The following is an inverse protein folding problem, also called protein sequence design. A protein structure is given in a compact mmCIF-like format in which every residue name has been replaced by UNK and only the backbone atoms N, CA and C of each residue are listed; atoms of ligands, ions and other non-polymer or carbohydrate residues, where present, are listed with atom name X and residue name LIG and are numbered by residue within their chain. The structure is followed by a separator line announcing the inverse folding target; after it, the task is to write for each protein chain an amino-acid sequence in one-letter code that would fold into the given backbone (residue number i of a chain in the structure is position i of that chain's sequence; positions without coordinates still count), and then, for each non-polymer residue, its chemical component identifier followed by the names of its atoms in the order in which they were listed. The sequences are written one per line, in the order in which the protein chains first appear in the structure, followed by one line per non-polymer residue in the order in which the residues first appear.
data_IF_972916066683
#
_entry.id   IF_972916066683
#
_cell.length_a   1.000
_cell.length_b   1.000
_cell.length_c   1.000
_cell.angle_alpha   90.00
_cell.angle_beta   90.00
_cell.angle_gamma   90.00
#
_symmetry.space_group_name_H-M   'P 1'
#
loop_
_entity.id
_entity.type
_entity.pdbx_description
1 polymer ?
#
# COMPACT_ATOMS: atom_id res chain seq x y z
N UNK A 1 6.28 -6.43 -36.09
CA UNK A 1 5.78 -5.41 -34.93
C UNK A 1 4.55 -5.33 -34.05
N UNK A 2 3.58 -6.27 -34.82
CA UNK A 2 2.10 -6.29 -34.02
C UNK A 2 2.42 -7.36 -32.73
N UNK A 3 3.45 -8.32 -33.17
CA UNK A 3 3.27 -9.96 -31.98
C UNK A 3 3.73 -9.25 -31.15
N UNK A 4 4.60 -8.17 -30.50
CA UNK A 4 5.12 -7.54 -29.24
C UNK A 4 4.00 -7.06 -29.06
N UNK A 5 2.71 -6.40 -29.23
CA UNK A 5 1.63 -5.85 -28.17
C UNK A 5 0.63 -6.48 -28.33
N UNK A 6 0.02 -7.57 -28.90
CA UNK A 6 -0.75 -8.92 -28.61
C UNK A 6 -0.19 -9.65 -27.28
N UNK A 7 1.14 -9.75 -27.40
CA UNK A 7 1.96 -10.35 -26.16
C UNK A 7 1.69 -9.67 -25.09
N UNK A 8 2.00 -7.94 -25.07
CA UNK A 8 1.61 -6.96 -23.85
C UNK A 8 0.36 -6.98 -23.36
N UNK A 9 -0.72 -6.85 -23.96
CA UNK A 9 -2.41 -7.05 -24.13
C UNK A 9 -2.85 -7.82 -23.83
N UNK A 10 -1.95 -9.34 -24.03
CA UNK A 10 -2.53 -10.56 -23.55
C UNK A 10 -2.35 -10.56 -22.14
N UNK A 11 -0.84 -10.38 -22.15
CA UNK A 11 -0.16 -10.53 -20.28
C UNK A 11 -1.05 -9.81 -19.55
N UNK A 12 -1.70 -8.40 -19.82
CA UNK A 12 -2.13 -7.49 -19.56
C UNK A 12 -3.66 -7.90 -18.85
N UNK A 13 -4.55 -8.22 -19.55
CA UNK A 13 -5.54 -8.76 -19.75
C UNK A 13 -5.80 -9.72 -18.61
N UNK A 14 -4.53 -11.04 -18.78
CA UNK A 14 -4.08 -12.08 -17.68
C UNK A 14 -4.08 -11.51 -16.47
N UNK A 15 -3.38 -10.48 -16.29
CA UNK A 15 -3.22 -9.74 -14.35
C UNK A 15 -4.76 -9.34 -14.16
N UNK A 16 -5.34 -8.76 -15.19
CA UNK A 16 -7.07 -8.32 -14.89
C UNK A 16 -7.60 -8.87 -14.79
N UNK A 17 -7.69 -10.66 -15.20
CA UNK A 17 -8.32 -11.64 -14.72
C UNK A 17 -8.03 -12.32 -13.64
N UNK A 18 -6.65 -12.24 -13.35
CA UNK A 18 -6.27 -12.87 -11.80
C UNK A 18 -6.75 -11.69 -11.18
N UNK A 19 -6.97 -10.60 -11.31
CA UNK A 19 -7.02 -9.74 -10.14
C UNK A 19 -8.37 -9.90 -9.74
N UNK A 20 -9.50 -9.42 -10.76
CA UNK A 20 -10.77 -9.80 -10.70
C UNK A 20 -11.26 -10.96 -10.32
N UNK A 21 -10.80 -12.00 -11.05
CA UNK A 21 -11.04 -13.40 -9.95
C UNK A 21 -10.47 -13.43 -8.33
N UNK A 22 -10.01 -12.74 -8.12
CA UNK A 22 -9.57 -12.41 -6.18
C UNK A 22 -10.28 -11.77 -5.59
N UNK A 23 -10.77 -10.48 -6.48
CA UNK A 23 -11.88 -9.62 -5.87
C UNK A 23 -13.62 -10.22 -5.77
N UNK A 24 -13.65 -11.14 -6.48
CA UNK A 24 -14.56 -11.49 -7.23
C UNK A 24 -14.76 -12.95 -6.41
N UNK A 25 -13.91 -13.53 -5.38
CA UNK A 25 -14.62 -14.83 -4.80
C UNK A 25 -15.23 -14.74 -3.68
N UNK A 26 -16.31 -15.56 -3.52
CA UNK A 26 -17.30 -15.23 -2.82
C UNK A 26 -16.85 -15.54 -1.19
N UNK A 27 -16.72 -14.25 -0.14
CA UNK A 27 -15.92 -14.85 0.80
C UNK A 27 -14.95 -13.60 0.85
N UNK A 28 -14.75 -12.94 -0.04
CA UNK A 28 -14.13 -11.33 0.28
C UNK A 28 -14.75 -10.47 1.47
N UNK A 29 -13.63 -10.40 2.34
CA UNK A 29 -13.87 -9.77 3.81
C UNK A 29 -14.79 -7.73 2.76
N UNK A 30 -16.02 -7.69 2.77
CA UNK A 30 -16.03 -6.40 2.53
C UNK A 30 -16.36 -5.19 4.25
N UNK A 31 -16.41 -4.24 4.07
CA UNK A 31 -16.56 -3.33 5.53
C UNK A 31 -17.21 -1.90 4.74
N UNK A 32 -18.65 -2.10 5.09
CA UNK A 32 -19.25 -1.05 4.77
C UNK A 32 -18.76 0.65 5.39
N UNK A 33 -17.73 0.37 6.06
CA UNK A 33 -17.03 1.54 6.49
C UNK A 33 -15.93 1.52 5.86
N UNK A 34 -14.88 1.23 4.97
CA UNK A 34 -13.78 1.39 4.49
C UNK A 34 -14.08 1.70 3.32
N UNK A 35 -13.55 2.79 2.37
CA UNK A 35 -13.68 2.74 1.05
C UNK A 35 -13.13 2.04 0.47
N UNK A 36 -13.53 2.10 -0.96
CA UNK A 36 -13.86 1.13 -2.12
C UNK A 36 -12.27 0.54 -2.14
N UNK A 37 -11.23 1.53 -2.22
CA UNK A 37 -9.84 0.81 -2.37
C UNK A 37 -9.37 0.09 -1.03
N UNK A 38 -9.58 0.63 0.15
CA UNK A 38 -9.44 -0.10 1.11
C UNK A 38 -10.26 -1.78 1.10
N UNK A 39 -11.31 -1.72 0.74
CA UNK A 39 -12.19 -2.86 0.39
C UNK A 39 -11.41 -3.85 -0.56
N UNK A 40 -10.87 -3.41 -1.38
CA UNK A 40 -9.96 -4.04 -2.70
C UNK A 40 -8.81 -4.64 -1.77
N UNK A 41 -8.07 -3.50 -1.00
CA UNK A 41 -6.69 -4.21 -0.72
C UNK A 41 -7.70 -5.68 0.47
N UNK A 42 -8.59 -5.50 1.04
CA UNK A 42 -9.16 -6.22 1.94
C UNK A 42 -9.62 -7.42 1.67
N UNK A 43 -9.92 -7.49 0.09
CA UNK A 43 -10.68 -8.82 -0.60
C UNK A 43 -9.74 -9.25 -1.15
N UNK A 44 -8.16 -8.92 -1.44
CA UNK A 44 -6.88 -9.85 -1.70
C UNK A 44 -6.43 -10.30 -1.13
N UNK A 45 -6.40 -9.65 0.89
CA UNK A 45 -6.02 -10.24 1.87
C UNK A 45 -6.54 -10.60 2.90
N UNK A 46 -5.96 -11.37 4.08
CA UNK A 46 -5.83 -12.10 5.32
C UNK A 46 -6.88 -10.77 6.00
N UNK A 47 -8.00 -11.27 7.11
CA UNK A 47 -8.71 -10.24 7.84
C UNK A 47 -7.55 -9.64 8.70
N UNK A 48 -6.75 -10.13 8.90
CA UNK A 48 -5.76 -10.01 9.83
C UNK A 48 -4.41 -8.92 9.57
N UNK A 49 -4.05 -8.98 7.95
CA UNK A 49 -3.42 -8.16 7.35
C UNK A 49 -4.24 -7.00 7.17
N UNK A 50 -5.56 -6.94 7.08
CA UNK A 50 -6.31 -5.89 6.63
C UNK A 50 -6.85 -5.04 7.88
N UNK A 51 -6.91 -5.52 8.87
CA UNK A 51 -7.18 -4.77 10.12
C UNK A 51 -5.93 -4.35 10.10
N UNK A 52 -4.62 -4.64 10.04
CA UNK A 52 -3.30 -4.13 10.37
C UNK A 52 -3.12 -2.73 9.39
N UNK A 53 -3.30 -2.79 7.93
CA UNK A 53 -3.27 -1.77 7.38
C UNK A 53 -4.45 -0.98 7.72
N UNK A 54 -5.48 -1.33 7.78
CA UNK A 54 -6.43 -0.34 7.97
C UNK A 54 -6.12 0.54 9.28
N UNK A 55 -5.15 0.53 10.35
CA UNK A 55 -4.61 1.26 11.45
C UNK A 55 -3.50 1.85 11.39
N UNK A 56 -2.72 1.40 10.11
CA UNK A 56 -1.75 2.45 9.65
C UNK A 56 -2.42 3.53 9.24
N UNK A 57 -3.62 3.24 7.82
CA UNK A 57 -4.34 3.92 7.07
C UNK A 57 -4.94 4.83 7.90
N UNK A 58 -5.82 4.44 9.20
CA UNK A 58 -6.53 6.12 9.93
C UNK A 58 -5.25 6.96 10.74
N UNK A 59 -3.66 6.29 11.05
CA UNK A 59 -3.22 7.01 11.31
C UNK A 59 -2.67 8.23 9.71
N UNK A 60 -2.29 7.40 8.91
CA UNK A 60 -1.87 8.31 7.83
C UNK A 60 -3.03 9.28 7.48
N UNK A 61 -3.98 9.09 7.18
CA UNK A 61 -5.23 10.01 6.86
C UNK A 61 -5.32 10.71 7.93
N UNK A 62 -5.37 10.96 8.98
CA UNK A 62 -5.34 11.82 10.30
C UNK A 62 -4.43 13.29 9.82
N UNK A 63 -5.44 14.54 9.90
CA UNK A 63 -4.69 15.65 9.08
C UNK A 63 -3.70 16.46 10.03
N UNK A 64 -4.06 15.58 11.58
CA UNK A 64 -3.01 16.58 12.46
C UNK A 64 -2.24 16.06 12.91
N UNK A 65 -1.89 13.97 12.43
CA UNK A 65 -0.81 13.59 12.62
C UNK A 65 0.07 13.70 11.41
N UNK A 66 -0.81 13.51 10.21
CA UNK A 66 0.16 13.89 9.20
C UNK A 66 0.78 15.18 8.67
N UNK A 67 0.58 15.93 9.32
CA UNK A 67 1.29 17.36 9.35
C UNK A 67 2.67 17.18 10.44
N UNK A 68 2.57 16.24 11.30
CA UNK A 68 3.71 15.97 11.92
C UNK A 68 4.69 15.29 11.38
N UNK A 69 4.79 15.11 10.22
CA UNK A 69 5.77 14.43 9.52
C UNK A 69 6.54 15.16 8.60
N UNK A 70 7.92 15.06 8.34
CA UNK A 70 8.64 16.01 7.72
C UNK A 70 9.68 15.23 6.79
N UNK A 71 9.72 15.43 5.17
CA UNK A 71 9.91 14.55 4.33
C UNK A 71 11.85 14.96 3.64
N UNK A 72 12.36 14.25 3.99
CA UNK A 72 14.12 14.82 3.99
C UNK A 72 14.67 14.07 2.47
N UNK A 73 14.43 14.50 1.22
CA UNK A 73 14.61 13.50 -0.14
C UNK A 73 16.20 13.12 -0.01
N UNK A 74 16.50 11.34 -0.43
CA UNK A 74 17.81 11.14 -0.68
C UNK A 74 18.22 10.52 -1.53
N UNK A 75 17.95 10.92 -2.82
CA UNK A 75 18.13 10.08 -4.04
C UNK A 75 17.61 9.24 -4.13
N UNK A 76 17.34 7.85 -4.00
CA UNK A 76 16.64 7.03 -4.47
C UNK A 76 15.57 6.46 -3.29
N UNK A 77 15.74 7.12 -1.96
CA UNK A 77 15.04 6.82 -0.94
C UNK A 77 14.88 8.43 -0.40
N UNK A 78 13.69 8.57 0.60
CA UNK A 78 12.95 9.76 1.40
C UNK A 78 13.18 9.45 2.97
N UNK A 79 14.09 10.53 3.75
CA UNK A 79 13.84 9.62 5.23
C UNK A 79 12.52 11.14 6.01
N UNK A 80 11.68 10.01 6.39
CA UNK A 80 10.77 10.81 6.83
C UNK A 80 10.64 11.09 8.52
N UNK A 81 10.18 12.01 8.76
CA UNK A 81 10.37 12.20 10.13
C UNK A 81 9.61 13.13 11.06
N UNK A 82 9.02 12.38 12.49
CA UNK A 82 7.91 13.03 12.68
C UNK A 82 8.62 12.81 14.28
N UNK A 83 9.15 14.11 14.67
CA UNK A 83 9.45 14.31 16.60
C UNK A 83 10.85 13.57 16.29
N UNK A 84 11.26 13.14 17.13
CA UNK A 84 12.46 12.23 17.21
C UNK A 84 12.43 10.89 16.98
N UNK A 85 11.64 10.33 15.76
CA UNK A 85 11.82 9.23 15.10
C UNK A 85 11.63 9.33 13.77
N UNK A 86 12.88 8.55 13.10
CA UNK A 86 12.63 9.05 11.48
C UNK A 86 13.60 7.69 10.94
N UNK A 87 12.58 7.75 9.62
CA UNK A 87 12.65 6.03 9.15
C UNK A 87 12.78 6.31 7.26
N UNK A 88 14.02 5.24 6.64
CA UNK A 88 13.91 5.36 5.56
C UNK A 88 12.68 4.64 4.59
N UNK A 89 12.38 5.57 3.60
CA UNK A 89 11.45 4.78 2.92
C UNK A 89 12.20 5.13 1.36
N UNK A 90 11.98 3.42 0.35
CA UNK A 90 12.79 3.27 -0.67
C UNK A 90 11.63 3.79 -1.78
N UNK A 91 12.10 4.77 -2.84
CA UNK A 91 10.64 5.57 -3.81
C UNK A 91 9.89 4.59 -4.34
N UNK A 92 10.66 3.89 -4.84
CA UNK A 92 10.02 2.91 -6.45
C UNK A 92 9.24 1.86 -5.26
N UNK A 93 9.78 0.73 -4.48
CA UNK A 93 9.21 -0.10 -3.72
C UNK A 93 8.17 0.35 -2.43
N UNK A 94 8.54 1.52 -2.27
CA UNK A 94 7.86 1.98 -0.99
C UNK A 94 7.89 1.09 0.18
N UNK A 95 8.85 0.48 0.15
CA UNK A 95 9.89 -0.25 1.47
C UNK A 95 10.24 0.69 2.45
N UNK A 96 9.83 0.62 3.55
CA UNK A 96 10.29 1.39 4.78
C UNK A 96 10.71 0.53 5.78
N UNK A 97 11.80 0.94 6.42
CA UNK A 97 12.61 0.05 7.34
C UNK A 97 12.16 0.30 8.76
N UNK A 98 10.83 0.87 9.04
CA UNK A 98 9.81 0.52 9.85
C UNK A 98 9.66 -0.41 10.49
N UNK A 99 9.22 -0.74 11.50
CA UNK A 99 9.37 -2.32 12.61
C UNK A 99 8.36 -2.81 12.08
N UNK A 100 7.05 -2.17 11.64
CA UNK A 100 5.67 -2.71 11.01
C UNK A 100 6.16 -2.96 9.54
N UNK A 101 6.78 -2.31 8.43
CA UNK A 101 7.19 -3.06 7.17
C UNK A 101 7.86 -4.22 7.42
N UNK A 102 8.69 -3.91 8.33
CA UNK A 102 9.93 -4.95 8.46
C UNK A 102 9.58 -6.24 8.75
N UNK A 103 8.46 -6.23 9.88
CA UNK A 103 7.93 -7.52 10.00
C UNK A 103 6.98 -7.94 9.37
N UNK A 104 5.61 -7.00 9.09
CA UNK A 104 4.53 -7.53 8.40
C UNK A 104 4.88 -7.53 6.55
N UNK A 105 5.70 -7.15 6.26
CA UNK A 105 5.87 -7.13 4.88
C UNK A 105 4.69 -6.21 4.44
N UNK A 106 3.90 -5.64 4.72
CA UNK A 106 3.27 -4.13 4.30
C UNK A 106 3.29 -3.21 4.17
N UNK A 107 2.72 -2.30 3.34
CA UNK A 107 2.79 -0.69 3.57
C UNK A 107 2.32 -0.28 5.34
N UNK A 108 3.16 0.66 5.39
CA UNK A 108 3.20 1.11 6.77
C UNK A 108 3.08 2.71 6.69
N UNK A 109 2.20 3.53 7.77
CA UNK A 109 2.19 4.71 7.76
C UNK A 109 2.71 5.72 6.96
N UNK A 110 3.94 5.41 7.43
CA UNK A 110 5.46 6.47 6.66
C UNK A 110 5.05 6.28 4.81
N UNK A 111 4.99 5.15 4.20
CA UNK A 111 4.41 5.12 2.44
C UNK A 111 3.85 5.66 2.15
N UNK A 112 2.10 5.76 3.13
CA UNK A 112 0.90 6.01 2.97
C UNK A 112 1.20 7.67 3.17
N UNK A 113 1.77 8.47 4.22
CA UNK A 113 2.05 9.45 4.14
C UNK A 113 2.69 10.69 2.98
N UNK A 114 4.01 9.66 2.65
CA UNK A 114 4.77 10.00 1.14
C UNK A 114 4.25 10.33 0.16
N UNK A 115 2.72 9.64 -0.24
CA UNK A 115 2.14 9.70 -1.33
C UNK A 115 1.35 9.75 -1.83
#
# INVERSE_FOLDING_TARGET
MLSSLVTLLSWQRRIEEEYLTRVEMPGTLRNAEYSEQMNIVIGMKTRWEAEAIETQYKVASNMDISAGYSFKNTGDHVIISNGNHEHQLQKDTLQCDCEFSKTMKLPCRHAMVYK
#
